data_IF_159553586632
#
_entry.id   IF_159553586632
#
_cell.length_a   1.000
_cell.length_b   1.000
_cell.length_c   1.000
_cell.angle_alpha   90.00
_cell.angle_beta   90.00
_cell.angle_gamma   90.00
#
_symmetry.space_group_name_H-M   'P 1'
#
loop_
_entity.id
_entity.type
_entity.pdbx_description
1 polymer ?
#
# COMPACT_ATOMS: atom_id res chain seq x y z
N UNK A 1 56.35 17.66 -44.70
CA UNK A 1 55.26 17.98 -44.33
C UNK A 1 54.08 17.63 -45.32
N UNK A 2 53.58 16.16 -44.73
CA UNK A 2 52.34 15.63 -46.00
C UNK A 2 50.96 15.45 -44.78
N UNK A 3 50.17 16.38 -45.19
CA UNK A 3 48.71 16.34 -44.13
C UNK A 3 47.91 15.75 -44.99
N UNK A 4 47.38 14.55 -44.09
CA UNK A 4 46.64 13.63 -44.64
C UNK A 4 45.17 14.04 -44.58
N UNK A 5 44.54 14.21 -44.86
CA UNK A 5 42.80 14.41 -45.01
C UNK A 5 42.24 13.13 -44.66
N UNK A 6 41.72 12.89 -43.40
CA UNK A 6 41.13 11.78 -43.03
C UNK A 6 39.14 12.23 -43.43
N UNK A 7 39.01 11.65 -44.56
CA UNK A 7 37.33 12.30 -44.58
C UNK A 7 36.91 11.01 -44.16
N UNK A 8 36.38 10.63 -42.66
CA UNK A 8 35.73 9.94 -41.79
C UNK A 8 34.43 9.95 -43.08
N UNK A 9 33.62 9.14 -43.54
CA UNK A 9 32.63 9.38 -44.16
C UNK A 9 31.58 8.44 -43.19
N UNK A 10 30.91 9.66 -42.32
CA UNK A 10 29.75 9.17 -41.87
C UNK A 10 28.91 8.61 -42.52
N UNK A 11 28.38 7.44 -42.27
CA UNK A 11 27.32 6.55 -42.70
C UNK A 11 26.01 7.54 -41.79
N UNK A 12 25.31 8.26 -42.55
CA UNK A 12 24.28 8.41 -42.14
C UNK A 12 23.26 8.19 -42.31
N UNK A 13 22.80 6.86 -41.96
CA UNK A 13 21.72 5.79 -42.04
C UNK A 13 20.31 6.68 -41.61
N UNK A 14 19.98 7.47 -42.91
CA UNK A 14 18.55 8.38 -42.84
C UNK A 14 17.82 7.49 -42.86
N UNK A 15 17.01 6.03 -42.66
CA UNK A 15 16.13 5.37 -42.58
C UNK A 15 15.97 4.78 -41.17
N UNK A 16 16.80 4.43 -40.62
CA UNK A 16 16.80 3.97 -39.46
C UNK A 16 16.08 5.08 -38.23
N UNK A 17 14.61 4.87 -37.28
CA UNK A 17 14.19 5.78 -36.41
C UNK A 17 15.16 5.77 -35.99
N UNK A 18 15.67 6.96 -35.51
CA UNK A 18 16.77 7.41 -34.84
C UNK A 18 15.90 7.44 -32.64
N UNK A 19 14.78 7.19 -32.75
CA UNK A 19 14.12 7.12 -31.65
C UNK A 19 13.27 6.02 -32.05
N UNK A 20 13.16 5.13 -30.76
CA UNK A 20 12.47 3.45 -31.20
C UNK A 20 11.17 4.03 -30.75
N UNK A 21 10.42 3.68 -31.63
CA UNK A 21 8.83 4.34 -31.75
C UNK A 21 8.23 3.68 -31.26
N UNK A 22 8.22 2.92 -29.66
CA UNK A 22 7.62 2.55 -28.94
C UNK A 22 8.27 3.71 -27.17
N UNK A 23 7.17 3.84 -26.59
CA UNK A 23 7.31 4.80 -25.78
C UNK A 23 9.02 4.11 -24.99
N UNK A 24 9.63 4.42 -24.28
CA UNK A 24 10.98 3.88 -23.54
C UNK A 24 10.17 3.11 -22.42
N UNK A 25 10.22 2.15 -22.05
CA UNK A 25 9.92 1.75 -20.66
C UNK A 25 9.88 1.70 -19.09
N UNK A 26 11.20 2.80 -19.61
CA UNK A 26 11.97 3.43 -18.11
C UNK A 26 12.15 4.88 -18.17
N UNK A 27 11.46 5.71 -19.25
CA UNK A 27 11.87 6.92 -19.62
C UNK A 27 11.34 7.62 -18.70
N UNK A 28 12.19 8.70 -17.90
CA UNK A 28 12.40 9.51 -16.92
C UNK A 28 12.46 8.85 -15.56
N UNK A 29 12.39 7.34 -15.06
CA UNK A 29 12.42 6.76 -14.21
C UNK A 29 14.08 6.94 -13.25
N UNK A 30 13.46 5.94 -12.75
CA UNK A 30 15.25 5.76 -11.93
C UNK A 30 15.78 5.04 -12.14
N UNK A 31 15.55 4.13 -13.15
CA UNK A 31 15.73 2.49 -13.45
C UNK A 31 16.48 3.35 -15.12
N UNK A 32 15.97 4.51 -15.88
CA UNK A 32 16.52 5.14 -17.28
C UNK A 32 18.20 5.18 -17.32
N UNK A 33 18.13 4.28 -18.22
CA UNK A 33 20.26 3.72 -18.76
C UNK A 33 20.23 5.22 -19.58
N UNK A 34 19.22 6.16 -20.16
CA UNK A 34 19.77 7.36 -21.11
C UNK A 34 19.82 8.32 -20.05
N UNK A 35 20.10 8.43 -18.69
CA UNK A 35 19.92 9.53 -17.84
C UNK A 35 21.47 9.64 -18.27
N UNK A 36 21.11 11.40 -18.52
CA UNK A 36 22.85 11.62 -18.51
C UNK A 36 23.58 12.38 -17.38
N UNK A 37 24.60 12.63 -16.69
CA UNK A 37 25.44 13.38 -15.85
C UNK A 37 24.37 14.88 -15.36
N UNK A 38 23.69 15.40 -15.94
CA UNK A 38 23.16 16.55 -16.04
C UNK A 38 21.68 16.28 -15.75
N UNK A 39 21.07 15.64 -16.05
CA UNK A 39 19.56 15.01 -15.40
C UNK A 39 20.05 14.52 -13.91
N UNK A 40 20.72 13.20 -13.43
CA UNK A 40 21.00 13.09 -12.37
C UNK A 40 21.77 14.24 -11.45
N UNK A 41 22.28 15.17 -11.34
CA UNK A 41 22.73 16.88 -11.25
C UNK A 41 21.60 17.34 -10.55
N UNK A 42 20.41 17.53 -11.27
CA UNK A 42 19.46 18.33 -10.93
C UNK A 42 18.33 17.53 -9.86
N UNK A 43 18.30 16.57 -9.83
CA UNK A 43 17.91 15.50 -8.87
C UNK A 43 18.46 15.28 -7.23
N UNK A 44 20.17 15.30 -7.30
CA UNK A 44 21.10 15.36 -6.39
C UNK A 44 20.89 16.79 -5.22
N UNK A 45 20.15 17.67 -5.50
CA UNK A 45 19.89 18.73 -4.80
C UNK A 45 18.82 18.68 -4.09
N UNK A 46 17.83 17.76 -4.64
CA UNK A 46 16.36 17.62 -3.99
C UNK A 46 16.71 16.34 -3.40
N UNK A 47 17.36 16.29 -1.86
CA UNK A 47 17.47 14.87 -1.22
C UNK A 47 16.04 15.25 -0.11
N UNK A 48 15.24 14.13 -0.78
CA UNK A 48 13.87 13.75 0.00
C UNK A 48 14.44 12.30 0.71
N UNK A 49 13.38 12.40 1.98
CA UNK A 49 13.90 10.89 2.83
C UNK A 49 13.31 9.99 2.00
N UNK A 50 12.67 9.89 1.36
CA UNK A 50 11.72 8.99 0.71
C UNK A 50 12.62 8.23 -0.57
N UNK A 51 12.47 7.24 -1.34
CA UNK A 51 12.84 6.44 -2.67
C UNK A 51 12.35 7.51 -3.63
N UNK A 52 12.87 7.99 -5.04
CA UNK A 52 12.73 8.28 -5.70
C UNK A 52 11.07 8.11 -6.76
N UNK A 53 11.07 6.28 -6.77
CA UNK A 53 9.54 5.68 -7.27
C UNK A 53 8.73 6.21 -6.65
N UNK A 54 8.15 7.07 -5.51
CA UNK A 54 7.33 7.43 -4.78
C UNK A 54 6.77 8.70 -5.28
N UNK A 55 7.81 9.41 -5.66
CA UNK A 55 7.51 10.45 -7.00
C UNK A 55 7.52 10.36 -8.31
N UNK A 56 8.02 9.44 -9.33
CA UNK A 56 8.40 9.26 -10.88
C UNK A 56 7.75 8.15 -11.19
N UNK A 57 7.59 7.42 -10.33
CA UNK A 57 7.16 5.60 -10.46
C UNK A 57 8.77 4.77 -10.36
N UNK A 58 8.92 3.41 -10.42
CA UNK A 58 9.79 2.88 -11.02
C UNK A 58 10.00 2.79 -12.61
N UNK A 59 8.47 2.76 -13.17
CA UNK A 59 8.50 2.42 -14.46
C UNK A 59 8.04 3.47 -15.60
N UNK A 60 7.95 3.23 -16.81
CA UNK A 60 7.01 5.03 -17.76
C UNK A 60 5.67 4.71 -17.39
N UNK A 61 4.96 3.98 -16.68
CA UNK A 61 3.55 3.58 -16.28
C UNK A 61 3.67 4.96 -15.39
N UNK A 62 4.25 4.92 -14.85
CA UNK A 62 4.62 5.58 -13.05
C UNK A 62 3.67 4.63 -11.53
N UNK A 63 4.19 3.44 -12.19
CA UNK A 63 4.01 2.56 -10.97
C UNK A 63 4.97 2.65 -9.67
N UNK A 64 4.20 2.90 -8.62
CA UNK A 64 4.69 3.25 -7.36
C UNK A 64 4.01 4.62 -6.53
N UNK A 65 4.08 5.68 -7.83
CA UNK A 65 3.66 6.76 -7.08
C UNK A 65 2.22 7.15 -6.62
N UNK A 66 2.44 7.63 -5.02
CA UNK A 66 1.27 7.57 -4.29
C UNK A 66 1.92 7.83 -2.96
N UNK A 67 1.04 8.45 -2.00
CA UNK A 67 1.22 8.25 -0.63
C UNK A 67 1.51 7.21 -0.08
N UNK A 68 2.78 6.90 0.72
CA UNK A 68 3.45 5.74 1.48
C UNK A 68 3.32 5.63 3.13
N UNK A 69 2.32 4.60 3.46
CA UNK A 69 2.84 4.61 4.98
C UNK A 69 3.64 3.62 5.15
N UNK A 70 4.35 3.96 6.45
CA UNK A 70 5.62 3.39 6.92
C UNK A 70 5.47 3.12 8.19
N UNK A 71 5.38 1.42 9.07
CA UNK A 71 5.76 1.15 10.09
C UNK A 71 6.55 2.01 11.05
N UNK A 72 6.53 2.16 12.05
CA UNK A 72 7.08 2.99 12.85
C UNK A 72 8.66 2.50 12.81
N UNK A 73 8.47 1.06 13.05
CA UNK A 73 9.74 0.38 13.84
C UNK A 73 10.27 -0.25 12.07
N UNK A 74 9.66 0.32 11.02
CA UNK A 74 10.32 -0.46 9.58
C UNK A 74 11.68 0.29 9.09
N UNK A 75 12.33 -0.06 8.26
CA UNK A 75 13.78 0.36 7.95
C UNK A 75 13.50 1.26 6.69
N UNK A 76 12.18 1.12 6.40
CA UNK A 76 11.89 1.83 5.32
C UNK A 76 11.35 3.09 5.08
N UNK A 77 11.44 4.43 4.03
CA UNK A 77 10.85 5.59 4.21
C UNK A 77 9.92 5.91 3.04
N UNK A 78 9.19 6.45 4.21
CA UNK A 78 7.46 6.69 3.27
C UNK A 78 7.86 8.36 2.90
N UNK A 79 6.86 8.87 1.98
CA UNK A 79 6.57 10.29 1.55
C UNK A 79 5.31 10.84 2.94
N UNK A 80 4.63 10.12 3.69
CA UNK A 80 3.99 10.88 4.14
C UNK A 80 4.88 11.78 5.51
N UNK A 81 4.66 12.99 4.79
CA UNK A 81 5.35 14.00 5.85
C UNK A 81 4.25 14.89 7.01
N UNK A 82 4.28 14.76 7.89
CA UNK A 82 3.16 16.21 9.24
C UNK A 82 3.76 17.21 9.15
N UNK A 83 4.93 17.67 8.49
CA UNK A 83 5.39 18.88 8.57
C UNK A 83 5.04 20.11 7.43
N UNK A 84 5.23 21.21 8.35
CA UNK A 84 4.51 22.24 7.55
C UNK A 84 5.02 22.69 6.08
N UNK A 85 6.30 21.92 5.85
CA UNK A 85 7.06 21.71 4.29
C UNK A 85 6.00 20.57 3.38
N UNK A 86 5.33 19.48 4.27
CA UNK A 86 5.21 18.68 3.72
C UNK A 86 3.90 18.46 3.49
N UNK A 87 2.75 19.20 4.20
CA UNK A 87 2.08 19.13 4.29
C UNK A 87 0.69 19.38 2.55
N UNK A 88 0.83 20.26 2.39
CA UNK A 88 0.71 20.68 0.78
C UNK A 88 0.96 19.35 -0.33
N UNK A 89 2.09 19.25 0.06
CA UNK A 89 2.02 18.03 -1.18
C UNK A 89 1.45 16.75 -0.78
N UNK A 90 1.22 16.59 0.49
CA UNK A 90 0.31 15.38 0.91
C UNK A 90 -1.28 15.89 0.40
N UNK A 91 -1.78 16.89 1.04
CA UNK A 91 -3.10 17.38 0.81
C UNK A 91 -3.22 17.49 -0.98
N UNK A 92 -2.25 18.07 -2.13
CA UNK A 92 -2.35 18.02 -3.24
C UNK A 92 -2.70 16.55 -3.79
N UNK A 93 -1.55 15.30 -3.10
CA UNK A 93 -1.78 14.05 -4.02
C UNK A 93 -3.40 13.39 -3.19
N UNK A 94 -3.71 14.15 -2.24
CA UNK A 94 -5.22 13.34 -1.65
C UNK A 94 -6.79 14.29 -2.26
N UNK A 95 -6.09 15.26 -2.82
CA UNK A 95 -7.44 16.24 -3.21
C UNK A 95 -7.39 15.52 -4.63
N UNK A 96 -6.58 16.18 -5.48
CA UNK A 96 -5.92 16.61 -6.88
C UNK A 96 -5.12 15.20 -7.37
N UNK A 97 -4.71 14.00 -6.72
CA UNK A 97 -3.66 12.52 -7.21
C UNK A 97 -2.52 13.17 -8.14
N UNK A 98 -1.94 12.65 -8.45
CA UNK A 98 -1.22 13.28 -9.54
C UNK A 98 -1.41 13.21 -11.24
N UNK A 99 -0.91 13.73 -12.15
CA UNK A 99 -1.30 13.42 -13.09
C UNK A 99 0.05 13.13 -13.88
N UNK A 100 0.31 12.05 -14.19
CA UNK A 100 1.28 11.15 -14.72
C UNK A 100 1.72 11.70 -16.58
N UNK A 101 2.74 12.06 -17.07
CA UNK A 101 3.07 12.12 -18.50
C UNK A 101 2.57 11.05 -19.10
N UNK A 102 2.27 10.10 -18.86
CA UNK A 102 1.50 8.72 -19.40
C UNK A 102 0.31 9.33 -20.14
N UNK A 103 -0.49 10.64 -19.77
CA UNK A 103 -1.94 10.78 -19.85
C UNK A 103 -2.73 10.26 -18.88
N UNK A 104 -2.45 9.71 -17.66
CA UNK A 104 -2.65 8.84 -16.75
C UNK A 104 -2.97 9.45 -15.57
N UNK A 105 -4.44 9.92 -14.71
CA UNK A 105 -3.96 10.11 -13.46
C UNK A 105 -4.18 9.05 -12.70
N UNK A 106 -2.56 9.29 -11.44
CA UNK A 106 -2.31 8.23 -10.40
C UNK A 106 -2.67 8.29 -8.98
N UNK A 107 -2.51 7.66 -8.17
CA UNK A 107 -3.22 7.68 -6.65
C UNK A 107 -4.40 8.14 -6.60
N UNK A 108 -5.30 9.36 -7.26
CA UNK A 108 -6.55 9.36 -6.87
C UNK A 108 -7.11 10.03 -8.27
N UNK A 109 -7.87 8.98 -9.11
CA UNK A 109 -8.71 9.56 -10.28
C UNK A 109 -9.84 10.47 -9.89
N UNK A 110 -10.98 10.11 -9.06
CA UNK A 110 -11.92 10.92 -8.83
C UNK A 110 -12.75 10.12 -7.74
N UNK A 111 -14.18 10.61 -7.12
CA UNK A 111 -14.77 10.08 -6.24
C UNK A 111 -13.71 10.33 -5.23
N UNK A 112 -14.08 9.30 -4.12
CA UNK A 112 -13.55 9.20 -2.66
C UNK A 112 -12.07 9.64 -2.35
N UNK A 113 -11.68 10.43 -1.76
CA UNK A 113 -10.31 10.65 -1.54
C UNK A 113 -9.34 9.62 -0.73
N UNK A 114 -8.89 9.50 -0.84
CA UNK A 114 -8.15 8.03 -0.02
C UNK A 114 -7.24 9.10 1.33
N UNK A 115 -7.25 8.10 1.99
CA UNK A 115 -6.82 8.62 3.47
C UNK A 115 -5.40 8.22 3.99
N UNK A 116 -4.63 8.41 3.67
CA UNK A 116 -3.24 8.51 3.72
C UNK A 116 -2.64 7.59 5.18
N UNK A 117 -3.40 8.08 6.33
CA UNK A 117 -3.03 7.59 7.71
C UNK A 117 -4.14 5.91 7.70
N UNK A 118 -4.49 5.94 6.83
CA UNK A 118 -5.20 4.29 7.29
C UNK A 118 -4.67 3.18 6.12
N UNK A 119 -4.15 3.80 5.41
CA UNK A 119 -3.28 2.65 4.06
C UNK A 119 -2.88 1.87 4.77
N UNK A 120 -2.58 0.50 4.14
CA UNK A 120 -1.52 -0.19 5.11
C UNK A 120 -0.31 0.14 5.15
N UNK A 121 1.00 -0.59 5.82
CA UNK A 121 1.89 -0.11 5.94
C UNK A 121 3.18 -0.80 5.13
N UNK A 122 3.81 -0.16 4.30
CA UNK A 122 4.77 -0.33 3.05
C UNK A 122 5.63 -1.38 3.57
N UNK A 123 5.08 -2.34 2.58
CA UNK A 123 6.19 -3.52 3.35
C UNK A 123 7.69 -3.96 2.03
N UNK A 124 7.77 -3.01 0.85
CA UNK A 124 8.52 -3.15 -0.35
C UNK A 124 9.08 -2.02 -1.43
N UNK A 125 9.17 -2.48 -1.92
CA UNK A 125 9.90 -1.31 -3.21
C UNK A 125 9.59 -1.81 -4.55
N UNK A 126 8.50 -1.37 -5.42
CA UNK A 126 8.42 -1.91 -7.06
C UNK A 126 9.61 -2.27 -7.84
N UNK A 127 9.64 -3.63 -8.86
CA UNK A 127 10.55 -4.31 -9.36
C UNK A 127 10.10 -4.06 -10.95
N UNK A 128 11.04 -4.45 -12.24
CA UNK A 128 10.09 -4.27 -13.19
C UNK A 128 9.90 -5.46 -13.60
N UNK A 129 10.94 -6.90 -13.09
CA UNK A 129 10.80 -8.27 -13.50
C UNK A 129 9.20 -8.69 -12.45
N UNK A 130 9.47 -8.79 -10.90
CA UNK A 130 8.12 -9.09 -10.29
C UNK A 130 7.33 -8.28 -10.03
N UNK A 131 6.95 -6.99 -10.44
CA UNK A 131 6.42 -6.14 -9.78
C UNK A 131 6.15 -5.38 -8.40
N UNK A 132 6.39 -6.37 -7.25
CA UNK A 132 6.85 -5.73 -6.09
C UNK A 132 7.78 -7.34 -5.32
N UNK A 133 9.13 -6.10 -5.02
CA UNK A 133 10.10 -6.96 -4.32
C UNK A 133 9.56 -6.72 -2.63
N UNK A 134 9.01 -7.35 -1.66
CA UNK A 134 9.01 -7.26 -0.47
C UNK A 134 10.23 -7.60 0.24
N UNK A 135 10.41 -6.22 0.89
CA UNK A 135 11.96 -5.75 1.49
C UNK A 135 11.69 -6.08 3.24
N UNK A 136 10.86 -5.61 3.97
CA UNK A 136 10.31 -5.39 5.42
C UNK A 136 9.22 -6.99 5.67
N UNK A 137 9.37 -7.46 5.74
CA UNK A 137 8.44 -8.90 5.59
C UNK A 137 8.06 -8.78 6.78
N UNK A 138 8.59 -8.11 8.38
CA UNK A 138 8.03 -7.67 9.91
C UNK A 138 7.10 -6.96 10.08
N UNK A 139 6.89 -5.88 8.62
CA UNK A 139 5.39 -5.01 8.60
C UNK A 139 3.86 -6.19 8.51
N UNK A 140 4.29 -7.15 7.81
CA UNK A 140 3.19 -8.08 7.09
C UNK A 140 2.84 -8.71 8.84
N UNK A 141 1.70 -8.47 9.00
CA UNK A 141 0.46 -9.13 10.02
C UNK A 141 0.56 -10.81 9.92
N UNK A 142 1.37 -11.83 10.48
CA UNK A 142 0.89 -13.20 10.27
C UNK A 142 -0.59 -13.34 11.65
N UNK A 143 -0.99 -13.55 11.65
CA UNK A 143 -2.55 -14.05 12.46
C UNK A 143 -1.75 -15.01 12.85
N UNK A 144 -1.10 -15.80 13.69
CA UNK A 144 -0.48 -16.70 14.35
C UNK A 144 -1.73 -17.03 15.83
N UNK A 145 -2.61 -18.03 15.09
CA UNK A 145 -3.26 -18.12 16.73
C UNK A 145 -2.98 -19.61 17.42
N UNK A 146 -2.96 -19.56 18.28
CA UNK A 146 -1.88 -20.78 19.31
C UNK A 146 -3.07 -21.88 19.11
N UNK A 147 -2.10 -22.97 19.13
CA UNK A 147 -2.62 -24.52 18.85
C UNK A 147 -4.06 -24.55 19.78
N UNK A 148 -5.01 -25.25 19.56
CA UNK A 148 -6.12 -26.07 20.71
C UNK A 148 -5.19 -26.87 21.76
N UNK A 149 -5.35 -26.84 22.83
CA UNK A 149 -4.51 -27.69 24.34
C UNK A 149 -6.43 -28.42 23.96
N UNK A 150 -5.76 -29.87 25.01
CA UNK A 150 -7.13 -30.22 25.44
C UNK A 150 -8.01 -30.09 26.27
N UNK A 151 -7.87 -28.99 26.70
CA UNK A 151 -8.39 -28.06 27.87
C UNK A 151 -8.76 -26.43 27.09
N UNK A 152 -8.17 -25.99 25.97
CA UNK A 152 -9.08 -24.99 25.29
C UNK A 152 -10.04 -25.22 24.28
N UNK A 153 -10.17 -26.87 23.98
CA UNK A 153 -11.78 -27.08 23.15
C UNK A 153 -13.12 -26.81 24.23
N UNK A 154 -12.89 -26.74 25.28
CA UNK A 154 -14.02 -26.62 26.23
C UNK A 154 -14.34 -25.29 26.35
N UNK A 155 -13.30 -24.33 26.16
CA UNK A 155 -13.64 -22.62 25.72
C UNK A 155 -14.44 -22.29 24.85
N UNK A 156 -15.49 -21.49 25.25
CA UNK A 156 -16.23 -20.97 24.31
C UNK A 156 -16.58 -19.46 24.50
N UNK A 157 -17.40 -18.89 23.52
CA UNK A 157 -16.78 -16.82 23.88
C UNK A 157 -17.72 -16.59 25.03
N UNK A 158 -18.53 -17.21 25.32
CA UNK A 158 -19.61 -16.87 26.70
C UNK A 158 -19.54 -18.28 27.39
N UNK A 159 -19.87 -17.20 28.47
CA UNK A 159 -19.48 -18.66 29.79
C UNK A 159 -21.43 -18.65 30.54
N UNK A 160 -21.70 -19.91 30.84
CA UNK A 160 -22.76 -19.75 31.52
C UNK A 160 -23.11 -19.44 32.67
N UNK A 161 -24.88 -18.91 32.58
CA UNK A 161 -25.19 -17.90 33.76
C UNK A 161 -24.52 -18.35 34.92
N UNK A 162 -25.12 -19.77 35.71
CA UNK A 162 -25.03 -20.18 36.86
C UNK A 162 -23.52 -20.19 37.00
N UNK A 163 -22.69 -20.42 36.45
CA UNK A 163 -21.03 -20.71 36.13
C UNK A 163 -20.65 -19.60 36.32
N UNK A 164 -21.34 -18.07 35.83
CA UNK A 164 -21.17 -16.44 36.02
C UNK A 164 -21.23 -16.34 37.43
N UNK A 165 -22.19 -16.41 38.37
CA UNK A 165 -22.92 -16.20 39.44
C UNK A 165 -21.76 -16.74 40.46
N UNK A 166 -20.91 -18.17 39.86
CA UNK A 166 -20.21 -18.65 41.07
C UNK A 166 -18.87 -17.72 41.45
N UNK A 167 -18.32 -16.99 40.06
CA UNK A 167 -17.10 -16.35 39.76
C UNK A 167 -17.19 -15.06 40.17
N UNK A 168 -18.54 -14.67 40.87
CA UNK A 168 -18.75 -13.60 41.37
C UNK A 168 -18.67 -12.38 40.58
N UNK A 169 -19.02 -12.36 39.68
CA UNK A 169 -19.67 -11.48 38.65
C UNK A 169 -20.73 -10.86 39.33
N UNK A 170 -21.35 -10.01 39.41
CA UNK A 170 -22.85 -9.50 39.45
C UNK A 170 -23.52 -10.14 38.26
N UNK A 171 -24.66 -10.98 38.22
CA UNK A 171 -25.35 -11.24 37.04
C UNK A 171 -26.53 -10.27 37.61
N UNK A 172 -26.97 -9.46 36.46
CA UNK A 172 -28.38 -9.28 36.23
C UNK A 172 -29.24 -10.24 36.89
N UNK A 173 -30.51 -9.28 37.55
CA UNK A 173 -31.33 -10.44 37.83
C UNK A 173 -32.35 -10.98 37.52
N UNK A 174 -32.17 -12.05 37.92
CA UNK A 174 -33.58 -13.80 37.44
C UNK A 174 -34.49 -12.78 36.83
N UNK A 175 -34.18 -12.93 35.50
CA UNK A 175 -36.10 -13.19 34.73
C UNK A 175 -36.17 -14.40 34.60
N UNK A 176 -37.11 -15.57 35.45
CA UNK A 176 -37.44 -16.45 35.65
C UNK A 176 -37.59 -17.05 33.79
N UNK A 177 -36.51 -18.28 34.22
CA UNK A 177 -37.01 -18.98 32.58
C UNK A 177 -38.12 -19.82 32.47
N UNK A 178 -38.82 -19.85 31.95
CA UNK A 178 -39.94 -20.91 31.45
C UNK A 178 -39.31 -21.93 31.48
N UNK A 179 -39.95 -23.39 32.05
CA UNK A 179 -39.16 -24.83 31.79
C UNK A 179 -38.80 -24.84 30.06
N UNK A 180 -37.48 -25.84 30.21
CA UNK A 180 -37.19 -26.50 29.26
C UNK A 180 -37.74 -27.08 28.27
N UNK A 181 -38.77 -26.70 27.44
CA UNK A 181 -38.88 -27.47 26.60
C UNK A 181 -38.55 -27.89 25.54
N UNK A 182 -38.12 -29.43 25.19
CA UNK A 182 -37.28 -30.22 23.96
C UNK A 182 -38.05 -29.56 22.85
N UNK A 183 -36.84 -29.23 22.23
CA UNK A 183 -37.05 -28.73 20.83
C UNK A 183 -36.12 -29.12 19.98
N UNK A 184 -35.35 -30.06 19.60
CA UNK A 184 -34.48 -30.10 18.06
C UNK A 184 -35.11 -29.82 17.00
N UNK A 185 -36.00 -28.68 17.12
CA UNK A 185 -36.50 -28.17 15.80
C UNK A 185 -36.01 -26.56 16.16
N UNK A 186 -35.04 -26.12 15.09
CA UNK A 186 -34.82 -24.54 15.03
C UNK A 186 -36.05 -24.08 15.19
N UNK A 187 -36.39 -23.66 16.11
CA UNK A 187 -37.05 -22.75 16.30
C UNK A 187 -36.74 -21.33 15.37
N UNK A 188 -38.88 -21.05 14.98
CA UNK A 188 -38.10 -19.90 13.74
C UNK A 188 -38.24 -18.31 13.70
N UNK A 189 -37.08 -18.05 13.44
CA UNK A 189 -36.52 -16.70 13.58
C UNK A 189 -37.23 -15.83 12.78
N UNK A 190 -38.14 -15.18 13.19
CA UNK A 190 -39.10 -13.69 12.30
C UNK A 190 -38.57 -12.20 12.35
N UNK A 191 -38.62 -12.31 11.51
CA UNK A 191 -38.26 -10.37 11.69
C UNK A 191 -38.78 -9.28 12.56
N UNK A 192 -38.32 -9.13 12.92
CA UNK A 192 -38.57 -8.41 14.45
C UNK A 192 -37.91 -6.62 13.76
N UNK A 193 -38.72 -5.36 14.39
CA UNK A 193 -38.66 -4.16 14.20
C UNK A 193 -37.10 -3.92 15.11
N UNK A 194 -37.29 -4.44 16.42
CA UNK A 194 -36.37 -4.04 17.88
C UNK A 194 -36.43 -5.62 18.11
N UNK A 195 -35.16 -5.95 18.92
CA UNK A 195 -34.86 -6.88 20.04
C UNK A 195 -34.10 -5.90 20.94
N UNK A 196 -34.91 -6.82 22.41
CA UNK A 196 -34.43 -5.86 23.56
C UNK A 196 -33.20 -7.34 24.22
N UNK A 197 -32.59 -6.89 24.82
CA UNK A 197 -31.91 -7.91 25.88
C UNK A 197 -31.57 -7.50 27.33
#
# INVERSE_FOLDING_TARGET
MLRSSSSLRRGVYHNAPSVYPFVKPFHDTPHDEDRGPHDVVRDRWRKNKWPQWMDNGADGTGYGIGLHRVHPLSRLRGNIGRSPTHVPRVLSMMIQGVWHKSGVKLYFRGGKPPNPSKHPYLTGEPCPVYGWKVTDESVIRQFNMPTQDAAKVRYKPYVALQERKIMGINAPAVVQPDAPKQSTDAKPLVKRLFFWQ
#
